data_IF_847053583565
#
_entry.id   IF_847053583565
#
_cell.length_a   1.000
_cell.length_b   1.000
_cell.length_c   1.000
_cell.angle_alpha   90.00
_cell.angle_beta   90.00
_cell.angle_gamma   90.00
#
_symmetry.space_group_name_H-M   'P 1'
#
loop_
_entity.id
_entity.type
_entity.pdbx_description
1 polymer ?
#
# COMPACT_ATOMS: atom_id res chain seq x y z
N UNK A 1 -3.23 1.87 -6.02
CA UNK A 1 -3.67 0.61 -5.35
C UNK A 1 -3.28 -0.58 -6.30
N UNK A 2 -3.12 -1.61 -6.19
CA UNK A 2 -3.04 -2.67 -7.88
C UNK A 2 -4.16 -3.25 -7.53
N UNK A 3 -4.88 -3.56 -8.57
CA UNK A 3 -6.39 -4.67 -8.86
C UNK A 3 -5.38 -6.46 -8.48
N UNK A 4 -6.88 -7.06 -7.90
CA UNK A 4 -6.59 -8.37 -7.35
C UNK A 4 -6.04 -8.83 -8.11
N UNK A 5 -6.09 -8.89 -9.44
CA UNK A 5 -5.47 -10.22 -10.82
C UNK A 5 -4.14 -9.45 -11.15
N UNK A 6 -3.86 -8.03 -11.23
CA UNK A 6 -2.20 -7.86 -11.22
C UNK A 6 -1.61 -8.15 -10.04
N UNK A 7 -2.13 -8.99 -9.13
CA UNK A 7 -1.20 -8.93 -7.01
C UNK A 7 -0.85 -10.28 -7.45
N UNK A 8 -1.93 -10.71 -8.26
CA UNK A 8 -1.94 -12.53 -7.93
C UNK A 8 -0.43 -12.59 -9.57
N UNK A 9 -0.74 -12.01 -10.61
CA UNK A 9 0.23 -12.05 -11.72
C UNK A 9 1.47 -11.63 -11.02
N UNK A 10 1.71 -10.57 -9.98
CA UNK A 10 3.02 -10.50 -9.44
C UNK A 10 3.35 -11.95 -8.52
N UNK A 11 2.78 -12.03 -7.61
CA UNK A 11 3.01 -13.12 -6.95
C UNK A 11 3.60 -14.75 -7.31
N UNK A 12 2.58 -14.92 -8.58
CA UNK A 12 2.52 -16.35 -9.52
C UNK A 12 4.28 -15.92 -10.04
N UNK A 13 4.90 -14.42 -10.42
CA UNK A 13 6.26 -14.53 -10.92
C UNK A 13 6.99 -14.36 -9.97
N UNK A 14 6.79 -13.95 -9.09
CA UNK A 14 8.10 -13.94 -7.79
C UNK A 14 8.01 -15.15 -7.63
N UNK A 15 7.00 -16.29 -7.03
CA UNK A 15 6.33 -17.61 -6.44
C UNK A 15 7.60 -18.60 -7.84
N UNK A 16 7.24 -18.46 -9.16
CA UNK A 16 7.72 -19.00 -9.96
C UNK A 16 9.24 -19.06 -9.52
N UNK A 17 10.17 -17.93 -9.48
CA UNK A 17 11.40 -17.65 -9.30
C UNK A 17 11.75 -18.34 -7.91
N UNK A 18 11.09 -18.59 -6.30
CA UNK A 18 10.93 -18.66 -5.36
C UNK A 18 11.14 -20.63 -5.58
N UNK A 19 10.40 -21.12 -6.69
CA UNK A 19 10.19 -22.50 -7.05
C UNK A 19 11.38 -23.29 -7.45
N UNK A 20 12.19 -22.03 -8.34
CA UNK A 20 13.54 -22.46 -9.16
C UNK A 20 14.50 -22.29 -7.82
N UNK A 21 14.47 -21.24 -7.45
CA UNK A 21 15.24 -21.46 -5.82
C UNK A 21 15.32 -22.26 -5.49
N UNK A 22 14.17 -23.02 -4.74
CA UNK A 22 13.91 -24.14 -4.02
C UNK A 22 14.67 -25.30 -4.61
N UNK A 23 14.17 -25.13 -5.75
CA UNK A 23 14.81 -26.71 -6.83
C UNK A 23 16.03 -27.08 -7.06
N UNK A 24 16.65 -25.64 -6.93
CA UNK A 24 18.07 -26.00 -6.81
C UNK A 24 19.30 -25.67 -6.08
N UNK A 25 18.44 -25.74 -4.51
CA UNK A 25 18.72 -25.91 -3.15
C UNK A 25 19.33 -24.20 -3.09
N UNK A 26 19.37 -23.27 -3.56
CA UNK A 26 19.09 -21.99 -3.00
C UNK A 26 19.13 -21.73 -1.36
N UNK A 27 19.52 -20.89 -0.72
CA UNK A 27 19.45 -20.51 0.61
C UNK A 27 17.76 -19.69 0.70
N UNK A 28 17.41 -19.41 2.03
CA UNK A 28 16.47 -18.80 2.23
C UNK A 28 17.30 -17.13 2.04
N UNK A 29 18.40 -16.99 2.88
CA UNK A 29 18.62 -15.37 2.57
C UNK A 29 19.08 -15.12 1.28
N UNK A 30 19.51 -16.04 -0.05
CA UNK A 30 19.17 -15.34 -1.27
C UNK A 30 18.18 -15.37 -1.88
N UNK A 31 17.04 -16.31 -1.59
CA UNK A 31 15.27 -15.50 -1.71
C UNK A 31 14.77 -14.80 -1.01
N UNK A 32 15.02 -14.17 -0.13
CA UNK A 32 14.68 -13.29 0.98
C UNK A 32 14.44 -11.77 0.19
N UNK A 33 14.26 -11.49 -0.68
CA UNK A 33 14.23 -10.23 -1.85
C UNK A 33 12.98 -10.95 -2.36
N UNK A 34 12.92 -12.05 -3.02
CA UNK A 34 12.08 -12.45 -3.67
C UNK A 34 10.85 -12.97 -3.04
N UNK A 35 11.11 -13.72 -1.50
CA UNK A 35 9.77 -13.63 -0.84
C UNK A 35 9.55 -12.16 -0.26
N UNK A 36 9.80 -11.75 0.13
CA UNK A 36 9.44 -9.90 0.64
C UNK A 36 8.40 -9.41 -0.67
N UNK A 37 8.63 -9.52 -2.30
CA UNK A 37 7.97 -9.42 -2.90
C UNK A 37 6.77 -9.82 -3.08
N UNK A 38 6.60 -11.31 -2.93
CA UNK A 38 5.90 -12.47 -3.02
C UNK A 38 4.92 -11.93 -2.11
N UNK A 39 5.12 -12.01 -0.97
CA UNK A 39 4.68 -11.30 0.55
C UNK A 39 3.89 -9.94 0.30
N UNK A 40 4.35 -9.27 -0.48
CA UNK A 40 3.93 -7.68 -0.66
C UNK A 40 2.56 -8.03 -1.71
N UNK A 41 2.81 -8.71 -2.78
CA UNK A 41 1.98 -8.92 -3.65
C UNK A 41 0.76 -10.30 -3.11
N UNK A 42 1.02 -10.57 -2.34
CA UNK A 42 -0.08 -11.55 -1.43
C UNK A 42 -0.85 -10.67 -0.28
N UNK A 43 -0.01 -9.79 0.17
CA UNK A 43 -0.68 -8.48 1.10
C UNK A 43 -1.73 -7.69 0.30
N UNK A 44 -1.17 -7.36 -1.11
CA UNK A 44 -1.94 -6.41 -1.56
C UNK A 44 -3.47 -7.25 -2.90
N UNK A 45 -3.19 -8.76 -2.90
CA UNK A 45 -4.47 -9.13 -3.07
C UNK A 45 -5.11 -9.49 -1.90
N UNK A 46 -4.73 -9.69 -0.85
CA UNK A 46 -5.46 -10.17 0.50
C UNK A 46 -6.54 -8.50 0.72
N UNK A 47 -6.27 -7.30 0.48
CA UNK A 47 -6.55 -6.42 0.81
C UNK A 47 -7.27 -5.99 -0.73
N UNK A 48 -7.02 -6.12 -1.81
CA UNK A 48 -8.21 -5.61 -2.63
C UNK A 48 -9.30 -6.50 -2.95
N UNK A 49 -8.98 -7.92 -2.49
CA UNK A 49 -10.05 -8.78 -2.06
C UNK A 49 -11.04 -8.33 -1.07
N UNK A 50 -10.96 -7.56 0.53
CA UNK A 50 -11.89 -7.35 1.40
C UNK A 50 -11.76 -5.84 0.79
N UNK A 51 -11.47 -5.20 -0.25
CA UNK A 51 -12.11 -4.10 -0.64
C UNK A 51 -13.50 -4.12 -1.48
N UNK A 52 -12.96 -5.24 -2.50
CA UNK A 52 -14.19 -5.95 -3.35
C UNK A 52 -15.34 -6.55 -2.00
N UNK A 53 -15.29 -6.81 -1.33
CA UNK A 53 -16.31 -7.15 -0.36
C UNK A 53 -17.50 -6.15 0.58
N UNK A 54 -16.29 -5.33 1.00
CA UNK A 54 -16.84 -3.92 1.56
C UNK A 54 -16.35 -2.66 0.40
N UNK A 55 -17.09 -2.43 -0.74
CA UNK A 55 -16.41 -1.33 -1.43
C UNK A 55 -16.59 -0.46 -0.28
N UNK A 56 -15.99 0.63 -0.87
CA UNK A 56 -16.74 2.34 -0.31
C UNK A 56 -17.46 2.86 -0.95
N UNK A 57 -18.55 3.50 0.34
CA UNK A 57 -20.02 4.13 -0.31
C UNK A 57 -20.19 4.70 -1.59
N UNK A 58 -18.48 5.52 -1.61
CA UNK A 58 -18.85 6.33 -3.06
C UNK A 58 -18.22 5.46 -4.06
N UNK A 59 -18.06 4.43 -3.77
CA UNK A 59 -17.41 3.06 -5.51
C UNK A 59 -19.26 2.42 -6.14
N UNK A 60 -18.68 2.66 -7.11
CA UNK A 60 -20.31 2.35 -7.53
C UNK A 60 -19.88 1.42 -8.57
N UNK A 61 -19.06 -0.01 -8.02
CA UNK A 61 -19.22 -1.07 -8.64
C UNK A 61 -19.76 -2.03 -7.81
N UNK A 62 -20.80 -2.67 -9.12
CA UNK A 62 -21.70 -3.47 -8.67
C UNK A 62 -20.90 -5.21 -8.60
N UNK A 63 -21.41 -5.59 -7.54
CA UNK A 63 -20.76 -6.89 -7.43
C UNK A 63 -21.48 -7.76 -8.73
N UNK A 64 -20.11 -8.38 -9.15
CA UNK A 64 -20.79 -9.44 -10.55
C UNK A 64 -20.02 -10.76 -10.02
N UNK A 65 -21.62 -11.81 -9.92
CA UNK A 65 -21.16 -13.05 -9.30
C UNK A 65 -19.87 -13.87 -10.22
N UNK A 66 -19.49 -13.68 -10.99
CA UNK A 66 -18.66 -14.45 -12.04
C UNK A 66 -17.46 -13.60 -11.50
N UNK A 67 -16.91 -12.44 -11.20
CA UNK A 67 -15.82 -11.68 -10.31
C UNK A 67 -15.62 -12.38 -9.21
N UNK A 68 -16.88 -12.92 -8.34
CA UNK A 68 -16.66 -13.58 -6.95
C UNK A 68 -15.98 -14.67 -7.07
N UNK A 69 -16.88 -15.59 -7.98
CA UNK A 69 -16.04 -17.24 -8.31
C UNK A 69 -14.38 -16.91 -8.60
N UNK A 70 -14.30 -16.20 -9.58
CA UNK A 70 -12.98 -15.85 -10.29
C UNK A 70 -11.76 -15.55 -8.81
N UNK A 71 -12.74 -14.68 -8.24
CA UNK A 71 -11.59 -14.12 -7.05
C UNK A 71 -11.45 -15.40 -5.81
N UNK A 72 -12.43 -16.45 -5.83
CA UNK A 72 -12.10 -17.35 -4.83
C UNK A 72 -11.16 -18.35 -5.42
N UNK A 73 -11.06 -18.68 -6.98
CA UNK A 73 -10.17 -19.26 -7.51
C UNK A 73 -8.26 -19.09 -7.47
N UNK A 74 -8.42 -18.00 -7.74
CA UNK A 74 -7.40 -16.87 -7.40
C UNK A 74 -6.56 -16.91 -5.89
N UNK A 75 -7.77 -16.71 -4.74
CA UNK A 75 -7.08 -16.95 -3.58
C UNK A 75 -6.95 -18.26 -3.06
N UNK A 76 -7.60 -19.29 -3.94
CA UNK A 76 -6.93 -20.65 -3.52
C UNK A 76 -5.50 -20.76 -4.28
N UNK A 77 -5.44 -20.12 -5.68
CA UNK A 77 -4.02 -20.40 -5.88
C UNK A 77 -2.74 -19.96 -4.90
N UNK A 78 -3.07 -18.88 -4.56
CA UNK A 78 -2.94 -18.02 -3.67
C UNK A 78 -2.46 -18.51 -2.58
N UNK A 79 -3.33 -19.08 -1.70
CA UNK A 79 -3.30 -20.18 -0.86
C UNK A 79 -1.95 -21.48 -0.83
N UNK A 80 -2.51 -22.10 -2.20
CA UNK A 80 -1.39 -23.04 -2.59
C UNK A 80 -0.15 -22.87 -2.89
N UNK A 81 0.31 -21.33 -2.98
CA UNK A 81 1.57 -21.07 -3.35
C UNK A 81 1.92 -20.60 -1.61
N UNK A 82 1.44 -20.29 -1.23
CA UNK A 82 1.51 -20.11 0.54
C UNK A 82 2.19 -21.20 1.11
N UNK A 83 1.11 -22.32 0.96
CA UNK A 83 1.82 -24.03 1.39
C UNK A 83 2.97 -24.31 0.94
N UNK A 84 3.01 -24.09 -0.49
CA UNK A 84 4.07 -24.50 -0.85
C UNK A 84 5.67 -23.41 -0.20
N UNK A 85 5.79 -22.85 -0.30
CA UNK A 85 6.69 -21.83 0.39
C UNK A 85 6.70 -22.24 1.97
N UNK A 86 5.75 -22.25 2.83
CA UNK A 86 5.86 -22.80 4.17
C UNK A 86 6.24 -24.11 4.10
N UNK A 87 5.74 -25.25 3.51
CA UNK A 87 6.18 -26.51 3.47
C UNK A 87 7.49 -26.72 3.12
N UNK A 88 8.11 -25.94 2.10
CA UNK A 88 9.55 -26.11 1.87
C UNK A 88 10.63 -25.12 3.52
N UNK A 89 10.17 -23.89 3.76
CA UNK A 89 10.64 -23.69 4.90
C UNK A 89 10.56 -23.78 6.18
N UNK A 90 9.64 -24.87 6.58
CA UNK A 90 9.66 -25.71 7.64
C UNK A 90 10.65 -26.92 8.25
N UNK A 91 10.42 -28.07 6.47
CA UNK A 91 11.18 -28.80 6.08
C UNK A 91 12.84 -28.30 6.81
N UNK A 92 13.25 -27.38 5.54
CA UNK A 92 14.86 -27.20 5.28
C UNK A 92 15.32 -26.57 6.81
N UNK A 93 14.47 -25.45 7.75
CA UNK A 93 14.44 -24.61 8.44
C UNK A 93 14.30 -24.46 9.72
N UNK A 94 12.98 -25.65 9.48
CA UNK A 94 12.46 -25.99 11.06
C UNK A 94 11.28 -25.08 10.75
N UNK A 95 10.04 -25.74 12.13
CA UNK A 95 8.73 -24.66 11.80
C UNK A 95 9.01 -23.30 12.22
N UNK A 96 10.29 -22.99 13.48
CA UNK A 96 9.84 -21.95 14.18
C UNK A 96 10.40 -20.90 13.32
N UNK A 97 11.47 -21.05 11.55
CA UNK A 97 11.96 -20.53 10.61
C UNK A 97 10.35 -19.92 9.71
N UNK A 98 9.89 -20.25 10.22
CA UNK A 98 7.83 -20.13 9.44
C UNK A 98 7.52 -18.72 10.54
N UNK A 99 7.71 -19.36 11.14
CA UNK A 99 7.03 -18.17 12.48
C UNK A 99 7.76 -16.94 12.90
N UNK A 100 9.33 -17.01 12.14
CA UNK A 100 9.93 -15.77 12.34
C UNK A 100 9.89 -15.06 10.90
N UNK A 101 9.77 -15.87 9.69
CA UNK A 101 9.00 -14.97 8.51
C UNK A 101 7.83 -14.82 8.69
N UNK A 102 6.72 -15.00 9.91
CA UNK A 102 5.12 -14.38 9.61
C UNK A 102 5.58 -12.84 10.31
N UNK A 103 6.45 -12.78 11.70
CA UNK A 103 6.79 -12.10 12.51
C UNK A 103 7.50 -10.63 11.65
N UNK A 104 8.39 -10.74 10.65
CA UNK A 104 8.79 -10.45 10.05
C UNK A 104 7.55 -9.74 9.05
N UNK A 105 7.02 -10.61 8.09
CA UNK A 105 5.62 -9.82 7.70
C UNK A 105 5.02 -8.76 8.20
N UNK A 106 4.38 -9.49 9.71
CA UNK A 106 3.69 -8.52 10.35
C UNK A 106 4.40 -7.05 10.97
N UNK A 107 5.47 -7.24 11.07
CA UNK A 107 6.20 -6.22 10.95
C UNK A 107 6.83 -4.89 10.07
N UNK A 108 6.84 -5.33 8.34
CA UNK A 108 6.26 -4.60 7.42
C UNK A 108 5.28 -3.85 7.31
N UNK A 109 3.77 -4.96 7.78
CA UNK A 109 3.11 -4.60 7.66
C UNK A 109 2.72 -3.07 8.70
N UNK A 110 3.17 -3.13 10.11
CA UNK A 110 2.89 -1.84 10.56
C UNK A 110 3.79 -0.70 9.95
N UNK A 111 4.86 -1.02 9.74
CA UNK A 111 6.11 -0.27 8.88
C UNK A 111 5.39 0.66 7.38
N UNK A 112 4.78 -0.26 6.69
CA UNK A 112 3.83 0.15 5.47
C UNK A 112 2.63 1.38 5.74
N UNK A 113 1.93 0.68 7.19
CA UNK A 113 0.99 1.47 7.51
C UNK A 113 1.40 3.09 8.19
N UNK A 114 2.29 2.39 9.13
CA UNK A 114 3.30 4.43 9.09
C UNK A 114 3.53 5.23 8.26
N UNK A 115 4.43 4.53 7.58
CA UNK A 115 4.62 5.19 6.20
C UNK A 115 3.14 5.99 5.39
N UNK A 116 2.71 4.65 5.24
CA UNK A 116 1.04 5.81 4.45
C UNK A 116 0.31 7.24 5.50
N UNK A 117 0.53 6.73 6.82
CA UNK A 117 0.18 7.71 8.22
C UNK A 117 0.75 9.22 7.55
N UNK A 118 2.48 8.98 7.97
CA UNK A 118 3.36 9.88 7.55
C UNK A 118 3.05 10.51 6.36
N UNK A 119 2.45 9.86 4.95
CA UNK A 119 2.63 10.69 3.62
C UNK A 119 1.08 11.37 3.81
N UNK A 120 0.10 10.71 4.53
CA UNK A 120 -0.79 11.55 4.24
C UNK A 120 -0.93 12.92 5.27
N UNK A 121 0.03 13.00 6.59
CA UNK A 121 0.33 13.63 7.24
C UNK A 121 1.03 15.28 6.15
N UNK A 122 1.92 14.50 5.30
CA UNK A 122 2.88 15.43 5.13
C UNK A 122 2.08 15.95 3.42
N UNK A 123 0.88 15.34 2.85
CA UNK A 123 -0.31 15.89 2.37
C UNK A 123 -1.39 16.80 3.24
N UNK A 124 -1.52 16.45 4.36
CA UNK A 124 -2.43 17.66 5.66
C UNK A 124 -1.50 18.90 5.25
N UNK A 125 -0.08 18.86 5.88
CA UNK A 125 0.77 19.73 6.24
C UNK A 125 1.48 20.53 4.35
N UNK A 126 0.65 19.91 3.87
CA UNK A 126 1.28 20.84 2.46
C UNK A 126 0.10 21.53 2.27
N UNK A 127 -1.14 20.92 2.46
CA UNK A 127 -2.54 21.66 2.29
C UNK A 127 -3.19 22.80 2.95
N UNK A 128 -2.57 22.40 4.23
CA UNK A 128 -2.74 23.52 5.43
C UNK A 128 -1.51 24.76 5.11
N UNK A 129 -0.72 24.43 4.76
CA UNK A 129 0.55 25.67 4.61
C UNK A 129 0.12 26.38 3.08
N UNK A 130 -0.35 25.82 2.58
CA UNK A 130 -0.76 26.04 0.70
C UNK A 130 -2.11 27.28 1.41
N UNK A 131 -2.59 26.41 1.82
CA UNK A 131 -4.14 26.98 2.34
C UNK A 131 -3.52 28.62 3.05
N UNK A 132 -2.85 28.28 4.33
CA UNK A 132 -2.78 29.25 4.97
C UNK A 132 -1.70 30.79 4.02
N UNK A 133 -0.87 30.59 3.91
CA UNK A 133 -0.54 31.35 2.80
C UNK A 133 -1.29 32.03 1.87
N UNK A 134 -1.87 31.19 1.12
CA UNK A 134 -3.20 32.34 0.07
C UNK A 134 -3.83 32.57 1.29
N UNK A 135 -4.28 32.78 2.33
CA UNK A 135 -5.19 33.56 3.43
C UNK A 135 -4.36 34.13 3.52
N UNK A 136 -3.17 34.50 4.28
CA UNK A 136 -2.41 35.48 4.86
C UNK A 136 -1.89 36.65 3.59
N UNK A 137 -1.47 35.86 2.55
CA UNK A 137 -0.95 36.63 1.48
C UNK A 137 -2.83 37.88 0.90
N UNK A 138 -3.86 37.34 0.97
CA UNK A 138 -4.93 37.64 0.45
C UNK A 138 -5.20 38.71 1.64
N UNK A 139 -5.26 38.44 2.90
CA UNK A 139 -5.15 39.35 4.13
C UNK A 139 -4.59 40.51 3.83
N UNK A 140 -3.08 40.28 3.80
CA UNK A 140 -2.30 41.35 3.59
C UNK A 140 -2.29 42.47 2.36
N UNK A 141 -2.80 41.86 1.16
CA UNK A 141 -2.87 42.46 0.24
C UNK A 141 -4.36 43.27 0.46
N UNK A 142 -5.04 43.10 1.01
CA UNK A 142 -6.40 43.59 1.14
C UNK A 142 -6.33 44.92 2.00
N UNK A 143 -5.74 44.30 3.24
CA UNK A 143 -5.29 45.76 4.19
C UNK A 143 -4.24 46.48 3.53
N UNK A 144 -2.95 46.50 2.63
CA UNK A 144 -2.24 47.53 2.10
C UNK A 144 -2.88 48.06 1.20
N UNK A 145 -4.41 47.12 0.12
CA UNK A 145 -4.92 47.81 -0.39
C UNK A 145 -5.98 49.15 0.03
N UNK A 146 -6.33 48.35 1.56
CA UNK A 146 -7.49 49.64 2.04
C UNK A 146 -6.30 51.21 2.55
N UNK A 147 -5.31 50.95 3.06
CA UNK A 147 -4.20 51.62 3.98
C UNK A 147 -3.88 52.54 2.79
N UNK A 148 -3.26 51.68 1.16
CA UNK A 148 -3.48 52.95 0.49
C UNK A 148 -4.37 53.60 0.07
N UNK A 149 -5.65 53.31 -0.20
CA UNK A 149 -6.60 54.13 -0.51
C UNK A 149 -6.77 55.28 0.49
N UNK A 150 -6.79 54.74 1.60
CA UNK A 150 -7.14 55.82 2.88
C UNK A 150 -5.73 56.77 2.87
N UNK A 151 -4.77 56.51 2.89
CA UNK A 151 -3.90 57.58 2.75
C UNK A 151 -3.85 58.71 1.38
N UNK A 152 -4.18 58.16 0.07
CA UNK A 152 -4.80 59.19 -0.85
C UNK A 152 -6.10 59.76 -0.29
N UNK A 153 -6.63 59.58 0.15
CA UNK A 153 -7.61 60.03 0.38
C UNK A 153 -7.71 61.24 1.97
N UNK A 154 -6.24 60.93 2.25
CA UNK A 154 -6.09 62.31 3.48
C UNK A 154 -5.11 63.27 3.04
N UNK A 155 -4.65 62.87 1.49
CA UNK A 155 -3.22 64.04 0.92
C UNK A 155 -2.09 63.52 1.33
N UNK A 156 -1.66 62.67 2.39
CA UNK A 156 -0.93 62.24 3.09
C UNK A 156 0.23 61.56 1.67
N UNK A 157 -0.06 61.17 0.62
CA UNK A 157 0.54 60.72 -0.15
C UNK A 157 -0.27 60.87 -1.67
#
# INVERSE_FOLDING_TARGET
MIDPITAVGLATSAFNIIKQGMSVGKDIQEMSGTLAKWGAAFSDFQYAEQQLKNPPWYSFKGSDAESAIEIFAQRKKMEAMRKEIKDYISWNYGPSAWEEVLAIEGEMRRVRKQELYRKEELKRAVIEWTLGIIIATSTAAAVTFILYHWGRYQGKW
#
